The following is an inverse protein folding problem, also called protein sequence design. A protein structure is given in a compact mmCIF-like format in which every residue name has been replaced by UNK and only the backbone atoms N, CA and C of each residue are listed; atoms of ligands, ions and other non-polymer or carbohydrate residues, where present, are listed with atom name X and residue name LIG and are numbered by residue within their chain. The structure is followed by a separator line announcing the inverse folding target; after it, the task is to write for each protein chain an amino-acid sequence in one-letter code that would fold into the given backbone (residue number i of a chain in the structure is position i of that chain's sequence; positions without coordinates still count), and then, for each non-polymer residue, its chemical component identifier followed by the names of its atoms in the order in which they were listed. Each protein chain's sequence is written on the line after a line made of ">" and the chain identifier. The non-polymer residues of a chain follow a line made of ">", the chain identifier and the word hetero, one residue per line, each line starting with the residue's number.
data_IF_737785280861
#
_entry.id   IF_737785280861
#
_cell.length_a   1.000
_cell.length_b   1.000
_cell.length_c   1.000
_cell.angle_alpha   90.00
_cell.angle_beta   90.00
_cell.angle_gamma   90.00
#
_symmetry.space_group_name_H-M   'P 1'
#
loop_
_entity.id
_entity.type
_entity.pdbx_description
1 polymer ?
#
# COMPACT_ATOMS: atom_id res chain seq x y z
N UNK A 1 1.13 -20.91 -9.17
CA UNK A 1 0.69 -20.25 -9.67
C UNK A 1 1.10 -19.05 -9.23
N UNK A 2 1.11 -18.30 -10.65
CA UNK A 2 1.58 -16.56 -10.15
C UNK A 2 0.50 -15.97 -10.12
N UNK A 3 0.38 -14.76 -9.31
CA UNK A 3 -0.86 -13.82 -9.07
C UNK A 3 -0.17 -12.58 -9.23
N UNK A 4 -0.76 -11.48 -9.99
CA UNK A 4 -0.13 -10.00 -10.24
C UNK A 4 -1.07 -9.43 -8.94
N UNK A 5 -0.79 -8.45 -8.40
CA UNK A 5 -1.26 -7.92 -7.36
C UNK A 5 -0.11 -6.47 -7.66
N UNK A 6 -1.62 -5.57 -6.84
CA UNK A 6 -0.44 -3.66 -6.48
C UNK A 6 -1.46 -3.59 -5.55
N UNK A 7 -0.33 -2.76 -4.63
CA UNK A 7 -0.57 -2.15 -3.23
C UNK A 7 0.08 -1.07 -3.03
N UNK A 8 -0.64 -0.23 -2.35
CA UNK A 8 -0.37 1.31 -2.10
C UNK A 8 0.14 1.37 -0.68
N UNK A 9 1.28 1.46 -0.44
CA UNK A 9 1.62 2.27 0.98
C UNK A 9 1.31 3.73 1.31
N UNK A 10 0.19 4.03 1.93
CA UNK A 10 -0.57 5.48 1.67
C UNK A 10 -0.44 5.92 3.25
N UNK A 11 0.56 7.33 3.08
CA UNK A 11 1.41 7.81 4.07
C UNK A 11 0.62 9.33 4.17
N UNK A 12 -0.30 9.55 5.52
CA UNK A 12 -0.60 11.04 5.71
C UNK A 12 0.45 12.11 5.69
N UNK A 13 0.84 12.88 4.70
CA UNK A 13 1.60 14.03 4.65
C UNK A 13 1.88 14.92 6.28
N UNK A 14 0.69 15.11 6.93
CA UNK A 14 0.82 16.12 7.97
C UNK A 14 1.32 14.92 9.30
N UNK A 15 0.46 13.68 9.25
CA UNK A 15 1.24 12.91 10.64
C UNK A 15 1.79 12.10 10.36
N UNK A 16 1.96 11.89 9.11
CA UNK A 16 3.14 10.73 9.05
C UNK A 16 2.99 9.59 9.19
N UNK A 17 1.30 9.10 9.15
CA UNK A 17 1.24 7.87 9.72
C UNK A 17 0.64 6.94 8.42
N UNK A 18 1.06 5.59 8.45
CA UNK A 18 0.61 4.83 7.18
C UNK A 18 -0.68 3.84 7.84
N UNK A 19 -1.40 3.76 5.98
CA UNK A 19 -2.57 3.11 6.83
C UNK A 19 -2.57 2.00 6.31
N UNK A 20 -3.03 1.32 7.15
CA UNK A 20 -3.37 -0.15 7.15
C UNK A 20 -4.38 -0.99 7.38
N UNK A 21 -4.53 -2.26 7.15
CA UNK A 21 -5.45 -2.86 7.15
C UNK A 21 -5.17 -4.23 8.00
N UNK A 22 -6.39 -5.16 8.67
CA UNK A 22 -6.07 -6.53 9.28
C UNK A 22 -6.76 -7.36 8.41
N UNK A 23 -6.60 -8.11 8.00
CA UNK A 23 -6.55 -9.03 6.63
C UNK A 23 -7.77 -9.95 8.10
N UNK A 24 -8.68 -10.64 7.20
CA UNK A 24 -9.61 -12.10 8.22
C UNK A 24 -8.70 -13.14 8.57
N UNK A 25 -8.53 -13.16 7.50
CA UNK A 25 -7.40 -14.58 7.42
C UNK A 25 -5.86 -14.46 7.70
N UNK A 26 -5.29 -13.25 7.87
CA UNK A 26 -4.48 -12.67 8.75
C UNK A 26 -4.30 -12.03 9.64
N UNK A 27 -3.14 -12.52 10.39
CA UNK A 27 -3.38 -12.10 12.00
C UNK A 27 -2.42 -11.02 12.28
N UNK A 28 -2.05 -10.73 10.81
CA UNK A 28 -1.00 -9.01 11.23
C UNK A 28 -1.72 -8.02 10.25
N UNK A 29 -1.14 -6.54 10.18
CA UNK A 29 -1.69 -5.57 9.99
C UNK A 29 -0.56 -5.47 8.73
N UNK A 30 -1.21 -5.08 7.33
CA UNK A 30 -0.73 -5.21 6.12
C UNK A 30 -1.31 -3.84 5.49
N UNK A 31 -0.41 -3.70 3.84
CA UNK A 31 -0.89 -2.63 3.24
C UNK A 31 -2.43 -2.91 2.50
N UNK A 32 -3.05 -2.11 2.03
CA UNK A 32 -3.92 -2.34 1.21
C UNK A 32 -3.62 -2.53 -0.29
N UNK A 33 -4.30 -3.51 -0.68
CA UNK A 33 -4.07 -4.14 -2.08
C UNK A 33 -4.56 -5.64 -2.06
N UNK A 34 -4.38 -5.70 -3.91
CA UNK A 34 -4.90 -7.25 -4.22
C UNK A 34 -4.27 -6.91 -5.75
N UNK A 35 -5.37 -8.27 -6.22
CA UNK A 35 -5.35 -8.93 -7.80
C UNK A 35 -5.80 -7.64 -8.90
N UNK A 36 -4.41 -7.72 -9.63
CA UNK A 36 -4.71 -6.97 -11.06
C UNK A 36 -5.61 -7.69 -11.06
N UNK A 37 -7.05 -6.90 -11.86
CA UNK A 37 -8.21 -7.60 -12.84
C UNK A 37 -7.98 -7.44 -14.37
N UNK A 38 -8.00 -8.46 -14.66
CA UNK A 38 -8.15 -8.53 -16.41
C UNK A 38 -8.60 -6.85 -17.26
N UNK A 39 -7.67 -6.64 -17.95
CA UNK A 39 -7.38 -5.09 -18.53
C UNK A 39 -7.37 -3.79 -17.72
N UNK A 40 -6.73 -4.21 -16.39
CA UNK A 40 -6.43 -3.02 -15.72
C UNK A 40 -5.25 -2.93 -15.34
N UNK A 41 -4.42 -1.96 -15.23
CA UNK A 41 -3.17 -1.61 -15.25
C UNK A 41 -2.71 -1.58 -13.25
N UNK A 42 -1.45 -1.72 -12.99
CA UNK A 42 -1.01 -1.79 -11.96
C UNK A 42 -1.50 -0.68 -11.32
N UNK A 43 -1.17 0.41 -11.73
CA UNK A 43 -1.29 1.61 -10.78
C UNK A 43 -2.77 2.02 -10.81
N UNK A 44 -3.81 1.42 -11.91
CA UNK A 44 -5.17 1.12 -11.34
C UNK A 44 -5.42 0.62 -10.13
N UNK A 45 -5.03 -0.72 -10.19
CA UNK A 45 -5.57 -1.44 -9.52
C UNK A 45 -5.38 -1.45 -8.25
N UNK A 46 -3.87 -0.74 -7.67
CA UNK A 46 -3.56 -0.25 -6.08
C UNK A 46 -4.58 1.02 -5.58
N UNK A 47 -5.39 1.86 -6.69
CA UNK A 47 -5.62 3.17 -6.45
C UNK A 47 -7.57 2.18 -6.12
N UNK A 48 -7.87 1.27 -7.20
CA UNK A 48 -8.91 0.79 -6.90
C UNK A 48 -9.19 -0.08 -5.44
N UNK A 49 -7.98 -0.57 -4.97
CA UNK A 49 -7.95 -1.84 -3.86
C UNK A 49 -7.97 -0.61 -3.02
N UNK A 50 -7.04 0.24 -2.60
CA UNK A 50 -7.21 1.26 -1.52
C UNK A 50 -8.26 1.68 -1.10
N UNK A 51 -9.52 2.22 -2.46
CA UNK A 51 -10.44 2.70 -1.76
C UNK A 51 -11.22 1.38 -1.83
N UNK A 52 -11.34 0.43 -1.91
CA UNK A 52 -12.47 -1.03 -1.70
C UNK A 52 -12.07 -1.46 -0.75
N UNK A 53 -10.71 -1.35 -0.11
CA UNK A 53 -10.81 -1.75 1.38
C UNK A 53 -10.47 -0.75 2.51
N UNK A 54 -10.10 0.90 1.98
CA UNK A 54 -9.91 1.74 3.10
C UNK A 54 -11.11 2.92 3.05
N UNK A 55 -12.12 2.98 1.58
CA UNK A 55 -12.68 4.21 1.40
C UNK A 55 -11.83 5.60 1.03
N UNK A 56 -10.88 5.40 1.17
CA UNK A 56 -9.77 6.57 0.56
C UNK A 56 -9.22 6.60 -0.63
N UNK A 57 -9.79 7.68 -1.38
CA UNK A 57 -8.78 8.01 -2.35
C UNK A 57 -7.80 8.27 -2.46
N UNK A 58 -6.72 7.71 -3.10
CA UNK A 58 -5.43 7.75 -3.06
C UNK A 58 -4.37 8.86 -3.98
N UNK A 59 -3.58 9.36 -4.23
CA UNK A 59 -2.56 9.69 -5.24
C UNK A 59 -1.26 8.99 -4.88
N UNK A 60 -1.02 8.59 -6.36
CA UNK A 60 0.42 7.81 -6.35
C UNK A 60 1.47 8.72 -6.30
N UNK A 61 2.32 8.44 -6.19
CA UNK A 61 4.21 9.37 -5.93
C UNK A 61 4.98 9.18 -6.69
N UNK A 62 4.91 8.24 -7.25
CA UNK A 62 5.67 7.79 -8.14
C UNK A 62 6.01 8.46 -9.66
N UNK A 63 7.02 8.60 -10.47
CA UNK A 63 7.36 9.22 -11.48
C UNK A 63 6.69 8.37 -12.92
N UNK A 64 6.70 9.04 -13.61
CA UNK A 64 6.55 8.84 -15.39
C UNK A 64 7.62 9.22 -15.84
N UNK A 65 8.34 8.19 -16.35
CA UNK A 65 9.62 8.69 -17.03
C UNK A 65 9.64 7.58 -18.03
N UNK A 66 10.08 7.87 -19.22
CA UNK A 66 10.56 9.22 -20.17
C UNK A 66 9.62 9.90 -20.15
N UNK A 67 8.07 9.14 -20.70
CA UNK A 67 7.58 9.79 -21.13
C UNK A 67 5.81 10.42 -20.47
N UNK A 68 5.08 11.48 -20.61
CA UNK A 68 3.91 11.72 -19.71
C UNK A 68 2.95 10.49 -19.65
N UNK A 69 2.65 9.73 -20.91
CA UNK A 69 1.64 8.90 -20.83
C UNK A 69 1.92 7.43 -20.73
N UNK A 70 3.49 7.38 -20.17
CA UNK A 70 4.05 6.04 -19.30
C UNK A 70 3.55 5.59 -18.26
N UNK A 71 3.51 4.52 -17.41
CA UNK A 71 3.59 4.26 -16.56
C UNK A 71 3.45 5.20 -15.12
N UNK A 72 2.98 5.23 -13.92
CA UNK A 72 3.58 5.43 -12.68
C UNK A 72 4.70 4.40 -12.13
N UNK A 73 5.81 4.98 -12.28
CA UNK A 73 7.09 3.76 -11.90
C UNK A 73 6.78 3.40 -10.43
N UNK A 74 6.41 2.10 -10.52
CA UNK A 74 6.12 1.16 -8.87
C UNK A 74 7.74 2.07 -7.82
N UNK A 75 7.51 1.96 -6.67
CA UNK A 75 8.17 2.01 -5.58
C UNK A 75 9.06 0.56 -5.93
N UNK A 76 8.79 -0.51 -5.89
CA UNK A 76 9.38 -1.49 -6.55
C UNK A 76 8.48 -3.16 -6.55
N UNK A 77 9.08 -3.99 -7.50
CA UNK A 77 8.22 -5.22 -7.42
C UNK A 77 8.27 -6.28 -6.66
N UNK A 78 7.38 -6.63 -5.95
CA UNK A 78 8.94 -7.66 -4.70
C UNK A 78 7.67 -8.97 -5.16
N UNK A 79 8.21 -10.24 -4.99
CA UNK A 79 7.87 -10.99 -4.78
C UNK A 79 7.89 -11.77 -3.48
N UNK A 80 6.35 -12.53 -3.30
CA UNK A 80 5.91 -12.93 -1.71
C UNK A 80 5.17 -14.39 -1.85
N UNK A 81 5.41 -14.95 -1.14
CA UNK A 81 5.70 -16.43 -1.76
C UNK A 81 4.48 -16.80 -0.55
N UNK A 82 3.12 -17.45 -1.19
CA UNK A 82 2.16 -17.78 -0.52
C UNK A 82 1.55 -19.24 -0.27
N UNK A 83 0.74 -19.40 -0.21
CA UNK A 83 0.46 -21.03 -0.04
C UNK A 83 -0.57 -20.96 -1.59
N UNK A 84 -0.82 -20.14 -1.77
CA UNK A 84 -1.78 -20.15 -3.30
C UNK A 84 -0.74 -19.59 -4.33
N UNK A 85 0.85 -19.74 -4.33
CA UNK A 85 1.65 -19.68 -4.95
C UNK A 85 2.29 -18.26 -4.64
N UNK A 86 3.15 -17.81 -6.00
CA UNK A 86 3.82 -16.73 -5.78
C UNK A 86 3.20 -15.32 -6.19
N UNK A 87 3.01 -14.31 -5.39
CA UNK A 87 2.26 -13.26 -5.85
C UNK A 87 3.25 -12.11 -6.23
N UNK A 88 3.61 -11.79 -7.44
CA UNK A 88 4.02 -10.44 -7.91
C UNK A 88 3.33 -9.24 -7.53
N UNK A 89 4.20 -8.52 -6.69
CA UNK A 89 3.40 -7.22 -6.03
C UNK A 89 3.97 -6.15 -6.37
N UNK A 90 3.05 -5.14 -7.35
CA UNK A 90 3.70 -3.45 -7.47
C UNK A 90 3.09 -2.91 -6.63
N UNK A 91 4.45 -1.97 -5.93
CA UNK A 91 3.76 -1.25 -4.86
C UNK A 91 3.94 -0.14 -4.83
N UNK A 92 2.89 0.66 -4.69
CA UNK A 92 3.50 2.69 -4.54
C UNK A 92 3.52 3.12 -3.58
N UNK A 93 4.11 4.05 -3.80
CA UNK A 93 4.00 5.02 -2.26
C UNK A 93 2.59 6.38 -2.86
N UNK A 94 2.08 6.56 -1.75
CA UNK A 94 1.11 7.25 -2.28
C UNK A 94 0.50 8.10 -0.75
N UNK A 95 -0.30 9.46 -1.15
CA UNK A 95 -0.73 10.38 -0.23
C UNK A 95 -2.28 9.88 -0.14
N UNK A 96 -3.03 10.20 0.85
CA UNK A 96 -4.81 10.69 0.53
C UNK A 96 -4.70 11.63 0.12
N UNK A 97 -5.69 11.51 -0.83
CA UNK A 97 -6.26 12.81 -1.63
C UNK A 97 -7.67 13.52 -0.42
N UNK A 98 -7.76 13.12 0.66
CA UNK A 98 -8.94 13.55 1.64
C UNK A 98 -8.77 12.68 2.74
N UNK A 99 -9.25 13.15 4.04
CA UNK A 99 -9.60 12.53 5.02
C UNK A 99 -10.55 12.27 5.73
N UNK A 100 -11.28 11.32 4.65
CA UNK A 100 -12.90 10.77 4.99
C UNK A 100 -12.35 9.79 5.70
N UNK A 101 -13.90 9.21 6.40
CA UNK A 101 -14.12 8.44 7.56
C UNK A 101 -13.74 7.08 6.57
N UNK A 102 -12.50 6.44 7.66
CA UNK A 102 -12.00 4.67 6.75
C UNK A 102 -13.52 3.61 7.07
N UNK A 103 -13.33 2.99 5.70
CA UNK A 103 -14.18 1.85 5.48
C UNK A 103 -13.47 0.71 5.77
N UNK A 104 -14.48 -0.17 6.59
CA UNK A 104 -13.83 -1.47 6.56
C UNK A 104 -14.49 -2.66 5.70
N UNK A 105 -13.62 -2.90 4.51
CA UNK A 105 -13.85 -4.26 3.79
C UNK A 105 -14.63 -5.80 4.66
N UNK A 106 -15.34 -6.27 3.89
CA UNK A 106 -15.51 -7.79 4.19
C UNK A 106 -14.35 -8.59 4.76
N UNK A 107 -13.55 -8.34 4.13
CA UNK A 107 -12.21 -9.06 3.86
C UNK A 107 -11.56 -8.49 4.88
N UNK A 108 -11.68 -7.75 6.29
CA UNK A 108 -10.75 -6.88 6.71
C UNK A 108 -11.59 -7.10 8.63
N UNK A 109 -10.89 -7.47 9.88
CA UNK A 109 -11.61 -7.31 10.92
C UNK A 109 -11.35 -5.76 11.41
N UNK A 110 -10.18 -5.61 10.83
CA UNK A 110 -9.73 -4.03 11.66
C UNK A 110 -9.36 -2.89 10.54
N UNK A 111 -8.61 -1.74 10.56
CA UNK A 111 -8.29 -0.41 10.04
C UNK A 111 -7.82 0.37 10.79
N UNK A 112 -6.95 1.22 10.46
CA UNK A 112 -5.69 2.24 10.89
C UNK A 112 -4.72 3.06 10.62
N UNK A 113 -5.02 4.14 10.82
CA UNK A 113 -3.60 4.77 10.89
C UNK A 113 -2.27 4.09 11.72
N UNK A 114 -1.13 4.07 11.35
CA UNK A 114 -0.05 4.22 12.46
C UNK A 114 1.03 5.06 12.06
N UNK A 115 1.77 5.68 12.84
CA UNK A 115 3.01 6.00 12.90
C UNK A 115 4.25 5.08 13.04
N UNK A 116 4.98 5.42 13.07
CA UNK A 116 6.11 4.14 12.42
C UNK A 116 6.85 3.47 13.76
N UNK A 117 6.73 4.23 14.94
CA UNK A 117 6.81 3.56 16.42
C UNK A 117 6.10 2.53 16.73
N UNK A 118 4.48 2.89 16.63
CA UNK A 118 3.01 1.89 16.50
C UNK A 118 3.65 0.74 15.85
N UNK A 119 4.44 0.82 14.33
CA UNK A 119 4.45 -0.62 13.63
C UNK A 119 5.47 -1.24 15.11
N UNK A 120 6.24 -1.13 16.01
CA UNK A 120 6.87 -1.72 16.45
C UNK A 120 6.25 -2.28 17.88
N UNK A 121 4.89 -1.43 17.77
CA UNK A 121 4.05 -2.46 18.97
C UNK A 121 3.00 -3.50 18.26
N UNK A 122 2.50 -3.80 16.84
CA UNK A 122 1.62 -4.01 16.52
C UNK A 122 2.56 -5.44 15.42
N UNK A 123 1.26 -6.43 15.00
CA UNK A 123 2.25 -7.78 14.13
C UNK A 123 1.84 -7.07 13.03
N UNK A 124 3.33 -6.84 12.53
CA UNK A 124 3.44 -6.33 10.91
C UNK A 124 4.47 -7.13 10.45
N UNK A 125 4.41 -7.51 8.98
CA UNK A 125 5.51 -8.17 8.51
C UNK A 125 7.02 -6.78 8.12
N UNK A 126 8.07 -7.36 8.82
CA UNK A 126 9.51 -6.45 8.60
C UNK A 126 9.43 -6.00 7.15
N UNK A 127 8.88 -6.41 6.29
CA UNK A 127 8.75 -5.54 5.22
C UNK A 127 8.21 -4.05 5.11
N UNK A 128 6.80 -4.14 5.77
CA UNK A 128 6.33 -3.28 6.02
C UNK A 128 6.97 -1.94 6.69
N UNK A 129 7.79 -2.27 7.46
CA UNK A 129 8.79 -1.27 8.48
C UNK A 129 9.88 -0.36 7.81
N UNK A 130 10.21 -1.78 6.79
CA UNK A 130 11.25 -1.09 5.91
C UNK A 130 11.16 -0.47 4.78
N UNK A 131 10.04 -0.48 4.20
CA UNK A 131 9.68 0.37 3.16
C UNK A 131 8.82 1.72 3.33
N UNK A 132 8.11 1.67 5.34
CA UNK A 132 7.80 2.56 5.03
C UNK A 132 8.63 4.05 5.65
N UNK A 133 9.97 3.21 6.36
CA UNK A 133 11.33 3.73 6.24
C UNK A 133 11.88 4.76 5.11
N UNK A 134 12.13 3.76 3.84
CA UNK A 134 12.54 4.30 3.04
C UNK A 134 11.23 5.23 2.11
N UNK A 135 10.03 5.31 2.21
CA UNK A 135 9.16 6.43 1.82
C UNK A 135 9.08 7.78 2.71
N UNK A 136 8.90 7.71 3.69
CA UNK A 136 9.55 8.85 4.60
C UNK A 136 10.66 9.43 4.45
N UNK A 137 11.83 8.67 3.84
CA UNK A 137 12.94 9.08 3.54
C UNK A 137 13.01 9.67 2.14
N UNK A 138 12.78 9.74 1.25
CA UNK A 138 12.51 9.84 -0.05
C UNK A 138 11.62 10.51 -0.24
N UNK A 139 10.63 10.69 0.02
CA UNK A 139 9.31 10.95 -0.31
C UNK A 139 8.80 12.30 0.65
N UNK A 140 9.28 12.05 1.81
CA UNK A 140 8.98 13.40 2.52
C UNK A 140 10.00 13.96 3.29
N UNK A 141 10.91 13.57 2.58
CA UNK A 141 12.78 14.39 3.65
C UNK A 141 12.66 14.14 5.12
N UNK A 142 12.20 13.14 5.85
CA UNK A 142 12.19 12.68 6.76
C UNK A 142 14.32 12.22 7.30
N UNK A 143 14.72 12.67 8.00
CA UNK A 143 15.98 12.53 8.35
C UNK A 143 15.94 11.75 9.63
N UNK A 144 16.91 10.08 9.05
CA UNK A 144 16.87 9.05 9.99
C UNK A 144 17.51 9.99 11.54
#
# INVERSE_FOLDING_TARGET
>A
MRHFCASAYIIDPETKKILLVKHKKLTRWVQPGGHIEPNEFPEEAAIREAYEETGIKIKLLGERFPREDDFIRPLGIQKNRTESGVHIDFIYPAIPLNHKELKISKESTNIGWFSREQLETINVFPDIKITMDYILKNYFNEVD
#
